data_IF_783385635917
#
_entry.id   IF_783385635917
#
_cell.length_a   1.000
_cell.length_b   1.000
_cell.length_c   1.000
_cell.angle_alpha   90.00
_cell.angle_beta   90.00
_cell.angle_gamma   90.00
#
_symmetry.space_group_name_H-M   'P 1'
#
loop_
_entity.id
_entity.type
_entity.pdbx_description
1 polymer ?
#
# COMPACT_ATOMS: atom_id res chain seq x y z
N UNK A 1 7.26 -23.75 -0.32
CA UNK A 1 8.62 -22.98 0.60
C UNK A 1 8.01 -21.59 0.82
N UNK A 2 7.43 -21.23 2.24
CA UNK A 2 7.49 -19.94 2.45
C UNK A 2 8.49 -19.07 2.63
N UNK A 3 7.98 -17.93 1.94
CA UNK A 3 8.71 -16.62 1.35
C UNK A 3 9.53 -16.55 3.08
N UNK A 4 10.92 -16.50 3.65
CA UNK A 4 11.14 -15.85 5.24
C UNK A 4 11.30 -14.27 4.73
N UNK A 5 10.24 -13.31 5.78
CA UNK A 5 10.71 -12.00 5.63
C UNK A 5 10.64 -11.40 7.15
N UNK A 6 11.68 -10.02 7.46
CA UNK A 6 11.50 -10.09 8.25
C UNK A 6 11.28 -8.60 8.35
N UNK A 7 10.28 -7.95 9.20
CA UNK A 7 10.29 -6.28 9.41
C UNK A 7 11.05 -5.78 10.35
N UNK A 8 11.62 -4.61 9.41
CA UNK A 8 12.67 -4.07 9.99
C UNK A 8 11.75 -2.21 10.49
N UNK A 9 12.26 -1.52 11.33
CA UNK A 9 11.33 -0.22 11.59
C UNK A 9 12.40 0.61 10.68
N UNK A 10 11.38 1.26 9.74
CA UNK A 10 11.88 2.41 9.64
C UNK A 10 12.64 3.21 10.13
N UNK A 11 14.28 3.86 9.47
CA UNK A 11 14.81 4.81 10.42
C UNK A 11 14.55 6.20 9.62
N UNK A 12 15.26 6.90 10.30
CA UNK A 12 15.05 8.58 9.54
C UNK A 12 15.96 8.97 8.31
N UNK A 13 17.40 8.26 8.27
CA UNK A 13 18.34 7.84 7.26
C UNK A 13 18.11 7.24 6.27
N UNK A 14 16.89 6.12 6.12
CA UNK A 14 16.66 5.31 5.10
C UNK A 14 15.49 6.03 4.53
N UNK A 15 14.81 6.99 5.45
CA UNK A 15 13.37 7.58 4.93
C UNK A 15 13.67 7.98 2.87
N UNK A 16 14.68 8.12 2.56
CA UNK A 16 14.71 9.17 1.27
C UNK A 16 14.59 7.49 0.31
N UNK A 17 15.47 6.75 0.84
CA UNK A 17 16.23 5.72 -0.14
C UNK A 17 14.30 4.83 0.03
N UNK A 18 13.92 4.51 1.17
CA UNK A 18 12.64 4.07 1.25
C UNK A 18 11.55 4.43 -0.15
N UNK A 19 11.50 6.02 0.26
CA UNK A 19 10.57 6.79 -0.58
C UNK A 19 10.91 6.58 -1.76
N UNK A 20 12.15 6.54 -2.60
CA UNK A 20 12.56 6.24 -3.97
C UNK A 20 12.51 4.82 -4.64
N UNK A 21 12.69 3.94 -3.32
CA UNK A 21 12.38 2.65 -4.01
C UNK A 21 11.07 2.22 -4.11
N UNK A 22 9.87 2.84 -3.38
CA UNK A 22 8.52 2.70 -3.39
C UNK A 22 8.07 3.49 -4.45
N UNK A 23 8.56 4.73 -5.21
CA UNK A 23 8.02 5.46 -6.28
C UNK A 23 8.29 4.19 -7.53
N UNK A 24 9.64 4.11 -7.41
CA UNK A 24 10.23 3.17 -8.77
C UNK A 24 9.18 1.80 -8.87
N UNK A 25 8.67 0.87 -7.42
CA UNK A 25 7.98 -0.11 -7.60
C UNK A 25 6.66 0.00 -8.08
N UNK A 26 6.53 1.57 -7.78
CA UNK A 26 4.67 1.57 -8.16
C UNK A 26 5.20 2.18 -9.52
N UNK A 27 5.60 2.87 -10.26
CA UNK A 27 6.28 3.83 -11.45
C UNK A 27 6.06 2.31 -12.50
N UNK A 28 6.74 1.18 -12.05
CA UNK A 28 7.06 -0.06 -12.94
C UNK A 28 5.53 -0.60 -13.15
N UNK A 29 5.24 -0.75 -11.63
CA UNK A 29 4.29 -1.18 -11.95
C UNK A 29 2.83 -0.71 -12.71
N UNK A 30 3.08 0.48 -12.80
CA UNK A 30 2.20 1.59 -13.81
C UNK A 30 2.39 1.25 -15.22
N UNK A 31 3.56 0.97 -15.68
CA UNK A 31 4.19 1.39 -17.16
C UNK A 31 3.26 0.04 -17.59
N UNK A 32 2.56 -0.56 -17.23
CA UNK A 32 2.19 -1.51 -18.24
C UNK A 32 0.55 -1.46 -18.54
N UNK A 33 0.30 -0.17 -18.13
CA UNK A 33 -1.44 0.09 -18.05
C UNK A 33 -1.38 1.66 -18.95
N UNK A 34 -0.46 2.61 -18.77
CA UNK A 34 -0.57 3.55 -19.44
C UNK A 34 -0.10 3.27 -21.27
N UNK A 35 -1.43 3.19 -21.62
CA UNK A 35 -1.20 3.04 -23.42
C UNK A 35 -1.65 4.65 -23.36
N UNK A 36 0.10 5.63 -24.59
CA UNK A 36 0.15 6.27 -25.00
C UNK A 36 -0.62 7.13 -25.53
N UNK A 37 -1.57 8.06 -24.27
CA UNK A 37 -2.15 9.25 -24.39
C UNK A 37 -1.71 9.97 -23.42
N UNK A 38 -0.96 9.92 -22.68
CA UNK A 38 -0.67 11.07 -21.31
C UNK A 38 0.55 11.95 -22.38
N UNK A 39 0.33 13.09 -22.52
CA UNK A 39 1.16 14.56 -22.89
C UNK A 39 1.55 14.42 -21.79
N UNK A 40 3.44 14.56 -22.24
CA UNK A 40 4.22 14.51 -21.30
C UNK A 40 4.89 15.74 -20.51
N UNK A 41 3.26 16.81 -20.48
CA UNK A 41 3.68 18.14 -19.90
C UNK A 41 3.15 18.24 -18.47
N UNK A 42 2.20 16.86 -17.79
CA UNK A 42 2.27 17.33 -16.74
C UNK A 42 3.49 15.88 -16.02
N UNK A 43 4.04 16.44 -14.55
CA UNK A 43 4.73 15.51 -14.00
C UNK A 43 4.03 14.79 -13.24
N UNK A 44 3.53 13.76 -13.58
CA UNK A 44 2.12 12.64 -12.84
C UNK A 44 3.08 12.17 -12.45
N UNK A 45 2.99 12.09 -11.06
CA UNK A 45 3.99 10.95 -10.22
C UNK A 45 2.72 10.08 -9.47
N UNK A 46 2.93 8.89 -9.62
CA UNK A 46 1.79 7.85 -9.62
C UNK A 46 2.02 7.55 -7.48
N UNK A 47 3.16 7.93 -7.18
CA UNK A 47 3.16 8.81 -5.90
C UNK A 47 3.91 9.64 -5.38
N UNK A 48 3.19 10.77 -4.98
CA UNK A 48 3.41 11.97 -5.07
C UNK A 48 3.91 12.23 -3.87
N UNK A 49 4.89 12.86 -3.48
CA UNK A 49 5.95 13.21 -2.14
C UNK A 49 5.15 13.43 -0.94
N UNK A 50 3.96 14.38 -1.51
CA UNK A 50 2.88 14.67 -0.43
C UNK A 50 2.26 13.81 -0.14
N UNK A 51 1.89 12.60 -0.59
CA UNK A 51 0.99 11.59 -0.06
C UNK A 51 2.14 10.76 0.87
N UNK A 52 2.87 10.64 0.44
CA UNK A 52 4.64 9.51 0.82
C UNK A 52 4.30 10.50 2.39
N UNK A 53 4.81 11.52 2.51
CA UNK A 53 4.99 12.09 3.97
C UNK A 53 3.75 12.38 4.88
N UNK A 54 2.70 12.86 4.21
CA UNK A 54 1.44 12.48 4.76
C UNK A 54 0.99 11.40 5.57
N UNK A 55 1.28 10.20 4.74
CA UNK A 55 1.29 8.72 5.42
C UNK A 55 1.86 8.72 6.30
N UNK A 56 3.89 9.33 6.26
CA UNK A 56 4.62 8.56 6.84
C UNK A 56 4.69 9.94 8.29
N UNK A 57 3.72 10.72 8.61
CA UNK A 57 4.09 11.91 9.48
C UNK A 57 2.62 11.70 9.80
N UNK A 58 1.38 10.60 9.79
CA UNK A 58 0.10 10.86 10.35
C UNK A 58 0.09 10.18 11.94
N UNK A 59 -0.87 10.52 12.62
CA UNK A 59 -0.70 10.04 14.08
C UNK A 59 -1.00 8.41 13.99
N UNK A 60 -0.44 7.82 14.41
CA UNK A 60 -0.68 6.04 14.67
C UNK A 60 0.57 5.29 13.52
N UNK A 61 1.01 6.32 12.37
CA UNK A 61 1.51 5.64 11.54
C UNK A 61 2.82 4.88 12.34
N UNK A 62 3.37 3.72 11.24
CA UNK A 62 4.52 2.96 11.24
C UNK A 62 5.22 2.35 10.00
N UNK A 63 6.38 2.69 9.67
CA UNK A 63 6.91 2.14 8.51
C UNK A 63 7.93 1.19 8.72
N UNK A 64 7.87 0.47 7.74
CA UNK A 64 8.58 -1.19 7.75
C UNK A 64 9.76 -1.17 6.57
N UNK A 65 10.65 -1.53 6.71
CA UNK A 65 11.47 -1.95 5.86
C UNK A 65 11.32 -3.70 5.70
N UNK A 66 11.01 -4.15 4.60
CA UNK A 66 11.30 -5.88 4.63
C UNK A 66 12.63 -6.41 4.20
N UNK A 67 12.76 -7.15 4.77
CA UNK A 67 13.90 -8.06 4.57
C UNK A 67 14.28 -9.36 4.49
N UNK A 68 14.70 -9.53 3.29
CA UNK A 68 14.64 -11.47 3.32
C UNK A 68 15.66 -12.40 4.51
N UNK A 69 15.78 -13.38 4.04
CA UNK A 69 16.76 -14.60 4.53
C UNK A 69 17.96 -14.03 4.80
N UNK A 70 18.88 -13.38 3.42
CA UNK A 70 19.78 -13.11 3.00
C UNK A 70 20.12 -11.67 3.95
N UNK A 71 19.28 -10.80 4.97
CA UNK A 71 19.44 -9.43 5.44
C UNK A 71 19.36 -8.31 3.77
N UNK A 72 18.80 -9.02 2.48
CA UNK A 72 18.50 -7.95 1.59
C UNK A 72 17.03 -7.45 1.59
N UNK A 73 17.05 -5.86 1.46
CA UNK A 73 15.65 -5.16 1.27
C UNK A 73 14.91 -5.67 0.32
N UNK A 74 13.44 -6.22 0.45
CA UNK A 74 12.82 -6.88 -0.71
C UNK A 74 11.86 -5.34 -0.55
N UNK A 75 11.35 -4.84 0.13
CA UNK A 75 10.24 -3.99 0.11
C UNK A 75 10.06 -3.51 1.45
N UNK A 76 8.17 -2.95 1.42
CA UNK A 76 8.32 -2.34 2.47
C UNK A 76 6.88 -1.85 2.79
N UNK A 77 6.07 -1.77 4.06
CA UNK A 77 4.84 -0.93 4.03
C UNK A 77 4.78 0.60 4.80
N UNK A 78 3.84 1.29 5.06
CA UNK A 78 3.58 1.89 5.80
C UNK A 78 2.11 1.39 6.53
N UNK A 79 1.58 1.63 7.67
CA UNK A 79 0.69 1.40 7.87
C UNK A 79 0.24 2.39 8.71
N UNK A 80 -1.20 2.73 9.31
CA UNK A 80 -1.40 3.51 10.70
C UNK A 80 -2.63 2.74 11.00
N UNK A 81 -1.85 2.86 12.59
CA UNK A 81 -2.79 1.99 13.88
C UNK A 81 -3.53 3.17 14.81
N UNK A 82 -4.83 2.66 14.53
CA UNK A 82 -5.72 3.18 15.63
C UNK A 82 -6.80 2.61 16.28
N UNK A 83 -4.96 2.29 17.71
CA UNK A 83 -5.52 1.64 18.76
C UNK A 83 -6.70 1.77 19.64
N UNK A 84 -7.34 2.73 19.87
CA UNK A 84 -8.63 3.13 20.43
C UNK A 84 -9.91 2.21 19.39
N UNK A 85 -9.64 2.12 18.37
CA UNK A 85 -11.05 1.45 17.68
C UNK A 85 -10.54 0.30 17.35
N UNK A 86 -9.16 -0.18 17.48
CA UNK A 86 -8.54 -1.78 17.22
C UNK A 86 -8.59 -1.49 15.37
N UNK A 87 -8.41 -0.59 15.15
CA UNK A 87 -8.47 -0.62 13.47
C UNK A 87 -6.96 -0.05 13.02
N UNK A 88 -6.63 -0.94 11.73
CA UNK A 88 -5.31 -0.56 10.90
C UNK A 88 -5.82 -0.17 9.61
N UNK A 89 -5.00 0.67 9.25
CA UNK A 89 -4.86 1.29 7.67
C UNK A 89 -3.63 0.79 7.15
N UNK A 90 -3.62 -0.04 6.00
CA UNK A 90 -2.78 -0.24 5.45
C UNK A 90 -2.15 1.15 3.76
N UNK A 91 -1.73 1.71 4.25
CA UNK A 91 -1.71 3.03 3.33
C UNK A 91 -0.68 2.61 1.96
N UNK A 92 0.42 2.01 2.05
CA UNK A 92 1.13 1.85 1.33
C UNK A 92 2.34 -0.34 1.34
N UNK A 93 2.52 -0.39 0.24
CA UNK A 93 2.98 -1.69 0.39
C UNK A 93 3.71 -1.91 -1.03
N UNK A 94 4.68 -2.05 -0.71
CA UNK A 94 5.20 -2.34 -2.47
C UNK A 94 6.40 -3.52 -1.98
N UNK A 95 6.92 -4.19 -3.12
CA UNK A 95 7.61 -5.20 -3.14
C UNK A 95 9.01 -4.31 -4.57
N UNK A 96 9.96 -4.20 -4.07
CA UNK A 96 10.97 -3.97 -4.63
C UNK A 96 11.05 -4.65 -6.18
N UNK A 97 11.66 -3.60 -7.00
CA UNK A 97 11.75 -3.84 -8.53
C UNK A 97 12.94 -5.19 -8.59
N UNK A 98 12.69 -6.54 -8.87
CA UNK A 98 13.20 -7.73 -9.15
C UNK A 98 13.07 -8.32 -8.49
N UNK A 99 12.59 -8.09 -6.99
CA UNK A 99 12.11 -9.36 -6.25
C UNK A 99 10.39 -9.68 -6.12
N UNK A 100 9.76 -9.10 -7.26
CA UNK A 100 8.61 -9.54 -7.72
C UNK A 100 8.05 -10.87 -8.02
N UNK A 101 7.16 -11.48 -8.00
CA UNK A 101 6.66 -12.38 -8.36
C UNK A 101 7.36 -14.00 -7.17
N UNK A 102 7.41 -13.75 -6.11
CA UNK A 102 8.02 -14.62 -4.97
C UNK A 102 7.26 -14.88 -3.92
N UNK A 103 5.87 -13.99 -3.80
CA UNK A 103 5.53 -14.31 -3.01
C UNK A 103 6.04 -12.86 -1.74
N UNK A 104 6.70 -12.31 -1.96
CA UNK A 104 7.28 -11.23 -0.44
C UNK A 104 5.65 -10.45 -0.28
N UNK A 105 4.96 -9.82 -1.34
CA UNK A 105 4.04 -8.58 -0.40
C UNK A 105 3.16 -9.48 0.57
N UNK A 106 2.70 -10.91 -0.03
CA UNK A 106 1.76 -11.29 0.95
C UNK A 106 2.67 -11.88 1.97
N UNK A 107 4.33 -12.28 1.88
CA UNK A 107 4.69 -12.37 3.48
C UNK A 107 4.72 -10.76 3.85
N UNK A 108 5.08 -10.09 3.48
CA UNK A 108 4.70 -8.89 4.27
C UNK A 108 3.82 -8.81 4.75
N UNK A 109 2.73 -8.56 4.30
CA UNK A 109 1.40 -8.60 4.83
C UNK A 109 0.92 -9.58 5.92
N UNK A 110 1.58 -10.85 5.75
CA UNK A 110 0.86 -11.71 7.35
C UNK A 110 2.22 -11.19 8.18
N UNK A 111 3.28 -10.45 7.94
CA UNK A 111 4.20 -10.34 9.38
C UNK A 111 3.43 -8.92 9.97
N UNK A 112 3.14 -8.42 9.07
CA UNK A 112 1.83 -6.95 9.30
C UNK A 112 0.94 -7.59 10.16
N UNK A 113 -0.30 -8.24 10.08
CA UNK A 113 -0.91 -8.78 10.95
C UNK A 113 -0.67 -9.55 11.94
N UNK A 114 0.29 -10.32 11.81
CA UNK A 114 0.83 -10.85 13.39
C UNK A 114 2.01 -10.34 14.13
N UNK A 115 2.26 -8.89 13.58
CA UNK A 115 2.74 -7.74 14.42
C UNK A 115 1.77 -7.68 15.38
N UNK A 116 0.56 -7.03 14.61
CA UNK A 116 -0.49 -6.23 15.13
C UNK A 116 -1.88 -7.24 15.80
N UNK A 117 -1.83 -8.44 16.30
CA UNK A 117 -3.20 -9.02 16.60
C UNK A 117 -4.28 -8.32 17.17
N UNK A 118 -4.20 -7.23 17.95
CA UNK A 118 -4.76 -5.97 18.44
C UNK A 118 -5.98 -5.68 17.36
N UNK A 119 -5.34 -5.77 16.20
CA UNK A 119 -6.04 -4.96 15.11
C UNK A 119 -7.52 -5.97 14.51
N UNK A 120 -8.56 -5.56 14.74
CA UNK A 120 -9.50 -6.01 14.07
C UNK A 120 -10.06 -5.99 12.79
N UNK A 121 -10.14 -4.78 12.65
CA UNK A 121 -10.23 -4.27 10.91
C UNK A 121 -9.53 -3.91 10.82
N UNK A 122 -8.71 -4.21 9.26
CA UNK A 122 -8.05 -3.42 8.58
C UNK A 122 -8.60 -3.08 7.26
N UNK A 123 -8.56 -1.82 6.63
CA UNK A 123 -8.83 -0.88 5.59
C UNK A 123 -7.31 -0.90 4.75
N UNK A 124 -8.05 -1.15 3.09
CA UNK A 124 -6.67 -0.28 2.12
C UNK A 124 -7.46 0.13 0.78
N UNK A 125 -6.92 1.05 0.40
CA UNK A 125 -8.10 1.79 -0.77
C UNK A 125 -6.90 1.37 -1.94
N UNK A 126 -7.39 1.33 -3.45
CA UNK A 126 -6.58 1.34 -4.98
C UNK A 126 -7.20 1.81 -5.86
N UNK A 127 -6.73 2.60 -6.63
CA UNK A 127 -7.70 2.50 -8.12
C UNK A 127 -7.78 1.58 -8.43
N UNK A 128 -9.17 1.84 -9.70
CA UNK A 128 -9.60 0.45 -10.38
C UNK A 128 -8.97 0.44 -11.63
N UNK A 129 -8.29 1.22 -11.91
CA UNK A 129 -7.24 0.03 -12.69
C UNK A 129 -6.26 -0.68 -12.45
N UNK A 130 -5.46 -0.69 -11.59
CA UNK A 130 -5.03 -1.03 -10.86
C UNK A 130 -5.52 -2.49 -10.48
N UNK A 131 -5.60 -3.39 -11.74
CA UNK A 131 -6.09 -4.70 -11.15
C UNK A 131 -4.90 -5.88 -10.88
N UNK A 132 -3.90 -5.50 -10.85
CA UNK A 132 -2.62 -6.45 -10.48
C UNK A 132 -2.86 -5.84 -8.26
N UNK A 133 -3.14 -4.71 -8.06
CA UNK A 133 -3.60 -4.90 -6.58
C UNK A 133 -5.22 -5.17 -6.25
N UNK A 134 -5.40 -5.22 -6.71
CA UNK A 134 -7.07 -5.53 -6.59
C UNK A 134 -7.39 -6.73 -6.79
N UNK A 135 -6.29 -7.97 -7.42
CA UNK A 135 -6.17 -8.85 -7.79
C UNK A 135 -5.06 -9.60 -6.25
N UNK A 136 -3.97 -9.10 -5.78
CA UNK A 136 -3.51 -9.13 -4.45
C UNK A 136 -4.29 -8.67 -3.16
N UNK A 137 -4.66 -7.78 -3.11
CA UNK A 137 -5.59 -7.30 -1.78
C UNK A 137 -7.04 -8.62 -1.69
N UNK A 138 -7.90 -8.86 -2.65
CA UNK A 138 -8.62 -9.78 -2.55
C UNK A 138 -8.54 -11.15 -2.48
N UNK A 139 -7.81 -11.51 -3.59
CA UNK A 139 -7.48 -13.34 -3.91
C UNK A 139 -5.69 -13.61 -2.70
N UNK A 140 -5.03 -12.88 -2.45
CA UNK A 140 -3.74 -12.87 -1.59
C UNK A 140 -4.05 -13.10 -0.25
N UNK A 141 -4.56 -11.50 0.00
CA UNK A 141 -4.61 -11.30 1.46
C UNK A 141 -5.95 -11.39 2.15
N UNK A 142 -7.32 -11.51 1.46
CA UNK A 142 -8.35 -11.75 1.84
C UNK A 142 -9.12 -10.72 2.43
N UNK A 143 -8.63 -9.48 1.89
CA UNK A 143 -9.45 -8.29 1.34
C UNK A 143 -10.90 -8.28 0.93
N UNK A 144 -11.89 -7.48 1.61
CA UNK A 144 -13.54 -7.75 0.36
C UNK A 144 -13.47 -6.33 -0.02
N UNK A 145 -13.88 -6.30 -0.96
CA UNK A 145 -14.06 -4.58 -1.80
C UNK A 145 -15.55 -4.12 -1.10
N UNK A 146 -15.45 -2.90 -0.36
CA UNK A 146 -16.75 -2.14 0.39
C UNK A 146 -17.20 -1.50 -0.08
N UNK A 147 -16.77 -0.55 -1.29
CA UNK A 147 -16.81 0.80 -1.64
C UNK A 147 -16.25 0.85 -2.76
N UNK A 148 -16.94 1.29 -3.68
CA UNK A 148 -16.44 2.23 -4.61
C UNK A 148 -16.93 3.63 -5.29
N UNK A 149 -15.82 4.26 -5.25
CA UNK A 149 -15.76 5.97 -5.20
C UNK A 149 -15.78 5.98 -6.56
N UNK A 150 -16.43 7.18 -7.43
CA UNK A 150 -16.47 7.70 -8.24
C UNK A 150 -16.73 9.07 -8.47
N UNK A 151 -16.91 9.70 -10.05
CA UNK A 151 -17.31 11.12 -10.11
C UNK A 151 -19.03 10.84 -9.66
N UNK A 152 -19.71 10.02 -9.74
CA UNK A 152 -21.16 10.00 -9.30
C UNK A 152 -21.38 9.43 -8.11
N UNK A 153 -20.31 9.11 -6.96
CA UNK A 153 -20.37 8.70 -5.34
C UNK A 153 -18.85 9.10 -4.83
N UNK A 154 -19.16 10.14 -4.59
CA UNK A 154 -17.62 10.59 -4.16
C UNK A 154 -17.68 10.10 -2.47
N UNK A 155 -16.04 10.02 -2.09
CA UNK A 155 -15.68 9.97 -1.11
C UNK A 155 -15.63 11.86 0.03
N UNK A 156 -16.54 11.63 0.67
CA UNK A 156 -16.77 13.17 1.69
C UNK A 156 -15.74 13.71 2.22
N UNK A 157 -14.48 12.38 2.22
CA UNK A 157 -13.40 12.69 3.19
C UNK A 157 -12.17 13.11 2.20
N UNK A 158 -12.51 13.25 0.84
CA UNK A 158 -11.60 13.23 -0.06
C UNK A 158 -11.61 15.00 -0.36
N UNK A 159 -10.02 15.58 -0.94
CA UNK A 159 -9.82 16.81 -1.31
C UNK A 159 -11.01 17.28 -2.66
N UNK A 160 -11.55 18.29 -2.38
CA UNK A 160 -12.36 18.81 -4.14
C UNK A 160 -11.33 18.56 -5.37
N UNK A 161 -10.12 18.63 -5.41
CA UNK A 161 -8.95 18.53 -6.15
C UNK A 161 -8.56 17.24 -6.60
N UNK A 162 -9.16 16.21 -6.15
CA UNK A 162 -8.87 14.66 -6.75
C UNK A 162 -9.70 14.51 -7.77
N UNK A 163 -9.32 14.45 -8.64
CA UNK A 163 -10.12 13.38 -9.86
C UNK A 163 -10.87 11.94 -9.31
N UNK A 164 -11.97 12.12 -9.29
CA UNK A 164 -12.62 10.91 -8.98
C UNK A 164 -13.02 9.90 -10.17
N UNK A 165 -12.94 10.71 -11.53
CA UNK A 165 -12.92 9.93 -13.08
C UNK A 165 -12.20 8.55 -12.63
N UNK A 166 -11.38 8.46 -12.16
CA UNK A 166 -10.35 7.07 -12.42
C UNK A 166 -10.85 5.89 -11.50
N UNK A 167 -12.14 6.35 -10.34
CA UNK A 167 -12.61 5.30 -9.50
C UNK A 167 -11.61 4.73 -8.52
N UNK A 168 -11.96 4.45 -7.43
CA UNK A 168 -10.92 4.40 -6.19
C UNK A 168 -12.19 2.77 -5.74
N UNK A 169 -11.42 1.72 -5.16
CA UNK A 169 -12.11 0.69 -4.82
C UNK A 169 -11.37 0.89 -3.05
N UNK A 170 -12.51 0.45 -1.94
CA UNK A 170 -11.92 0.45 -0.65
C UNK A 170 -12.04 -1.05 -0.41
N UNK A 171 -11.39 -1.42 0.55
CA UNK A 171 -11.37 -2.79 0.49
C UNK A 171 -11.42 -2.94 2.75
N UNK A 172 -11.78 -4.46 2.53
CA UNK A 172 -11.49 -4.38 4.25
C UNK A 172 -11.64 -5.60 4.46
N UNK A 173 -10.60 -5.94 5.78
CA UNK A 173 -10.60 -7.19 6.22
C UNK A 173 -10.47 -7.33 7.76
N UNK A 174 -11.66 -7.82 8.31
CA UNK A 174 -11.81 -8.30 9.35
C UNK A 174 -11.38 -9.36 10.20
N UNK A 175 -10.27 -9.54 11.21
CA UNK A 175 -10.08 -10.40 11.73
C UNK A 175 -10.62 -11.42 12.40
N UNK A 176 -10.54 -12.81 12.36
CA UNK A 176 -11.62 -13.74 12.76
C UNK A 176 -11.42 -13.39 14.43
N UNK A 177 -11.90 -12.78 15.28
CA UNK A 177 -11.93 -12.91 16.70
C UNK A 177 -12.19 -14.48 16.78
N UNK A 178 -11.77 -15.56 17.06
CA UNK A 178 -11.85 -16.54 17.60
C UNK A 178 -11.92 -16.66 19.14
#
# INVERSE_FOLDING_TARGET
METEIRLIRLTEERTIAFKEEMQEAFEKGFQGHIKDDVDNSNQWQVLPDGDFYQALQAEGAEAYEAVDADGQRVGGAIINIDGANRHGELSFLYVKDGAQGKGIGKAIWNAIEAMHPEVEVWETCTPYFDRRNIHFYINCCGFHAIEFFNSHHRDPNMPEQFDPSDGLFVFEKRMNCC
#
